data_IF_898248453028
#
_entry.id   IF_898248453028
#
_cell.length_a   1.000
_cell.length_b   1.000
_cell.length_c   1.000
_cell.angle_alpha   90.00
_cell.angle_beta   90.00
_cell.angle_gamma   90.00
#
_symmetry.space_group_name_H-M   'P 1'
#
loop_
_entity.id
_entity.type
_entity.pdbx_description
1 polymer ?
#
# COMPACT_ATOMS: atom_id res chain seq x y z
N UNK A 1 24.19 14.10 12.79
CA UNK A 1 22.72 13.32 12.76
C UNK A 1 23.13 12.13 12.53
N UNK A 2 23.48 10.73 13.13
CA UNK A 2 23.53 9.40 12.83
C UNK A 2 22.38 8.56 12.49
N UNK A 3 21.36 8.77 12.92
CA UNK A 3 20.43 7.74 12.53
C UNK A 3 20.69 7.20 11.20
N UNK A 4 20.96 5.71 11.41
CA UNK A 4 20.70 4.59 10.30
C UNK A 4 19.50 4.25 9.41
N UNK A 5 19.32 5.45 8.39
CA UNK A 5 18.74 4.72 7.72
C UNK A 5 18.71 3.68 6.80
N UNK A 6 17.77 2.28 7.48
CA UNK A 6 17.71 1.33 6.43
C UNK A 6 17.03 1.16 5.13
N UNK A 7 17.72 1.81 4.36
CA UNK A 7 16.67 1.40 2.81
C UNK A 7 16.65 -0.28 2.73
N UNK A 8 15.61 -0.44 2.14
CA UNK A 8 15.34 -1.86 1.82
C UNK A 8 15.78 -2.03 0.14
N UNK A 9 16.70 -2.93 -0.21
CA UNK A 9 17.46 -3.31 -1.79
C UNK A 9 16.03 -3.71 -2.51
N UNK A 10 15.01 -3.15 -2.51
CA UNK A 10 14.66 -3.05 -4.04
C UNK A 10 15.40 -4.00 -5.42
N UNK A 11 14.74 -4.66 -6.11
CA UNK A 11 15.44 -5.60 -7.14
C UNK A 11 14.49 -5.73 -8.60
N UNK A 12 14.94 -5.13 -9.57
CA UNK A 12 13.72 -6.03 -10.81
C UNK A 12 12.94 -4.83 -10.56
N UNK A 13 11.63 -4.99 -11.05
CA UNK A 13 10.88 -4.23 -11.75
C UNK A 13 10.04 -2.98 -9.93
N UNK A 14 10.84 -3.37 -8.93
CA UNK A 14 10.47 -2.97 -8.12
C UNK A 14 11.14 -1.74 -7.76
N UNK A 15 12.52 -2.05 -8.22
CA UNK A 15 13.22 -1.01 -8.04
C UNK A 15 13.36 -0.11 -9.16
N UNK A 16 12.75 -0.12 -10.03
CA UNK A 16 12.69 0.69 -11.14
C UNK A 16 11.61 1.90 -11.06
N UNK A 17 10.52 1.05 -10.03
CA UNK A 17 9.32 2.15 -9.66
C UNK A 17 9.45 2.49 -8.59
N UNK A 18 10.01 1.79 -7.83
CA UNK A 18 9.76 2.52 -6.02
C UNK A 18 11.75 3.24 -6.09
N UNK A 19 12.33 2.80 -6.37
CA UNK A 19 13.83 3.16 -5.93
C UNK A 19 14.47 2.09 -4.82
N UNK A 20 14.82 2.88 -3.39
CA UNK A 20 15.41 2.41 -2.65
C UNK A 20 14.17 2.83 -1.43
N UNK A 21 13.36 2.38 -1.30
CA UNK A 21 12.77 3.23 -0.44
C UNK A 21 12.91 2.47 1.38
N UNK A 22 12.61 3.64 2.02
CA UNK A 22 12.65 3.40 3.70
C UNK A 22 11.24 2.94 4.02
N UNK A 23 11.31 1.38 4.66
CA UNK A 23 9.94 0.90 5.18
C UNK A 23 9.39 1.48 6.17
N UNK A 24 9.17 2.80 6.35
CA UNK A 24 8.02 3.05 7.42
C UNK A 24 7.43 4.65 6.78
N UNK A 25 6.82 5.45 7.68
CA UNK A 25 6.27 6.37 7.63
C UNK A 25 4.82 5.76 6.59
N UNK A 26 4.45 7.15 5.69
CA UNK A 26 3.18 6.38 5.23
C UNK A 26 3.35 6.28 3.58
N UNK A 27 2.92 5.35 3.03
CA UNK A 27 2.71 5.27 1.30
C UNK A 27 0.99 5.49 1.00
N UNK A 28 0.57 6.01 -0.29
CA UNK A 28 -0.74 5.78 -0.76
C UNK A 28 -0.67 4.94 -2.29
N UNK A 29 -1.44 4.03 -2.32
CA UNK A 29 -2.87 3.92 -3.62
C UNK A 29 -4.01 4.28 -3.86
N UNK A 30 -3.90 4.99 -4.70
CA UNK A 30 -5.27 5.44 -4.83
C UNK A 30 -5.52 5.04 -6.73
N UNK A 31 -6.84 5.30 -7.07
CA UNK A 31 -7.45 5.15 -8.24
C UNK A 31 -8.80 4.34 -8.01
N UNK A 32 -9.53 4.44 -9.33
CA UNK A 32 -10.95 4.37 -9.69
C UNK A 32 -10.90 2.66 -9.41
N UNK A 33 -12.48 2.02 -9.17
CA UNK A 33 -12.49 0.91 -8.74
C UNK A 33 -12.16 0.10 -9.56
N UNK A 34 -12.25 -1.02 -9.12
CA UNK A 34 -12.19 -1.98 -10.94
C UNK A 34 -10.38 -2.32 -11.36
N UNK A 35 -9.71 -1.07 -11.33
CA UNK A 35 -8.34 -0.27 -11.87
C UNK A 35 -6.72 -1.78 -11.49
N UNK A 36 -7.22 -2.47 -9.90
CA UNK A 36 -6.26 -3.02 -9.51
C UNK A 36 -5.69 -2.96 -8.63
N UNK A 37 -5.76 -1.84 -7.89
CA UNK A 37 -5.46 -1.86 -6.58
C UNK A 37 -5.07 -2.56 -5.50
N UNK A 38 -6.05 -3.39 -5.41
CA UNK A 38 -6.01 -4.34 -4.35
C UNK A 38 -4.61 -5.52 -4.63
N UNK A 39 -5.17 -6.07 -6.13
CA UNK A 39 -4.47 -6.95 -6.63
C UNK A 39 -2.70 -6.02 -6.39
N UNK A 40 -2.29 -5.24 -6.62
CA UNK A 40 -0.84 -4.13 -6.68
C UNK A 40 -0.47 -4.26 -4.96
N UNK A 41 -1.69 -3.75 -4.01
CA UNK A 41 -1.75 -3.82 -2.74
C UNK A 41 -0.97 -5.10 -1.51
N UNK A 42 -1.48 -6.49 -2.44
CA UNK A 42 -1.25 -7.81 -2.49
C UNK A 42 0.27 -8.24 -2.41
N UNK A 43 0.40 -7.83 -4.40
CA UNK A 43 1.62 -8.20 -4.65
C UNK A 43 3.44 -7.33 -3.71
N UNK A 44 2.60 -5.87 -3.63
CA UNK A 44 3.28 -5.27 -3.25
C UNK A 44 3.54 -5.95 -1.44
N UNK A 45 2.79 -6.03 -0.79
CA UNK A 45 2.79 -6.82 0.72
C UNK A 45 3.67 -7.64 0.62
N UNK A 46 2.95 -8.59 -0.27
CA UNK A 46 3.87 -9.75 -0.92
C UNK A 46 5.58 -9.74 -0.91
N UNK A 47 6.17 -8.32 -1.88
CA UNK A 47 7.29 -8.40 -2.18
C UNK A 47 8.07 -7.89 -0.75
N UNK A 48 7.15 -6.78 0.04
CA UNK A 48 8.00 -6.36 1.40
C UNK A 48 7.98 -7.51 2.05
N UNK A 49 7.18 -8.10 2.47
CA UNK A 49 7.36 -8.93 3.22
C UNK A 49 8.58 -10.06 3.45
N UNK A 50 9.48 -10.04 2.16
CA UNK A 50 10.82 -10.60 2.02
C UNK A 50 12.01 -9.53 3.21
N UNK A 51 11.59 -8.20 3.27
CA UNK A 51 12.47 -7.33 4.31
C UNK A 51 11.79 -7.35 5.85
N UNK A 52 10.64 -7.89 6.02
CA UNK A 52 10.11 -7.32 7.51
C UNK A 52 9.96 -8.99 8.16
N UNK A 53 9.74 -8.95 8.90
CA UNK A 53 9.53 -10.14 10.12
C UNK A 53 7.67 -10.82 9.90
N UNK A 54 6.89 -9.14 10.24
CA UNK A 54 5.60 -9.37 10.19
C UNK A 54 4.87 -8.44 9.10
N UNK A 55 4.20 -8.44 8.40
CA UNK A 55 3.08 -7.33 7.57
C UNK A 55 1.75 -7.86 7.97
N UNK A 56 0.61 -6.78 7.76
CA UNK A 56 -0.81 -7.00 7.69
C UNK A 56 -1.59 -6.59 6.80
N UNK A 57 -2.75 -7.33 6.29
CA UNK A 57 -3.59 -6.29 5.53
C UNK A 57 -4.70 -6.65 6.01
N UNK A 58 -5.20 -5.27 6.15
CA UNK A 58 -6.55 -4.62 6.62
C UNK A 58 -7.35 -4.52 5.78
N UNK A 59 -8.53 -5.60 5.57
CA UNK A 59 -9.58 -5.71 3.98
C UNK A 59 -10.94 -4.98 5.03
N UNK A 60 -10.62 -3.90 5.06
CA UNK A 60 -11.58 -3.11 5.51
C UNK A 60 -13.22 -3.27 4.48
N UNK A 61 -13.16 -2.28 3.50
CA UNK A 61 -13.85 -2.45 2.67
C UNK A 61 -14.72 -3.83 2.19
N UNK A 62 -13.80 -5.04 1.82
CA UNK A 62 -13.77 -5.91 1.35
C UNK A 62 -14.97 -7.25 2.34
N UNK A 63 -13.50 -7.10 3.15
CA UNK A 63 -13.81 -8.29 4.06
C UNK A 63 -12.85 -9.38 3.74
N UNK A 64 -13.89 -10.64 3.96
CA UNK A 64 -13.42 -11.81 3.58
C UNK A 64 -14.27 -12.41 1.87
N UNK A 65 -14.34 -11.47 1.61
CA UNK A 65 -15.22 -11.81 -0.08
C UNK A 65 -14.76 -12.81 -0.59
N UNK A 66 -15.54 -13.30 -1.90
CA UNK A 66 -15.04 -14.20 -2.67
C UNK A 66 -14.18 -13.20 -3.59
N UNK A 67 -13.94 -11.97 -4.06
CA UNK A 67 -13.40 -11.11 -4.61
C UNK A 67 -11.57 -10.94 -3.75
N UNK A 68 -12.11 -10.62 -2.50
CA UNK A 68 -10.61 -10.84 -2.03
C UNK A 68 -9.76 -11.82 -1.76
N UNK A 69 -10.50 -12.72 -1.72
CA UNK A 69 -10.30 -14.61 -1.50
C UNK A 69 -9.60 -14.76 -3.22
N UNK A 70 -10.18 -14.33 -3.95
CA UNK A 70 -9.55 -14.65 -5.98
C UNK A 70 -8.21 -13.94 -5.43
N UNK A 71 -8.49 -12.45 -5.28
CA UNK A 71 -7.01 -11.25 -5.39
C UNK A 71 -5.77 -12.21 -4.96
N UNK A 72 -6.06 -12.77 -3.72
CA UNK A 72 -5.16 -13.56 -2.37
C UNK A 72 -5.15 -14.08 -3.44
N UNK A 73 -5.16 -15.36 -4.11
CA UNK A 73 -5.03 -16.52 -4.97
C UNK A 73 -3.91 -16.01 -5.94
N UNK A 74 -4.64 -15.12 -6.97
CA UNK A 74 -3.81 -14.50 -8.22
C UNK A 74 -2.91 -14.52 -8.09
N UNK A 75 -2.61 -13.55 -6.69
CA UNK A 75 -1.20 -13.02 -6.11
C UNK A 75 -0.31 -13.84 -5.77
N UNK A 76 -0.81 -15.30 -5.47
CA UNK A 76 -0.20 -16.37 -4.91
C UNK A 76 0.44 -16.20 -3.48
N UNK A 77 -0.25 -15.07 -2.97
CA UNK A 77 -0.46 -14.75 -0.95
C UNK A 77 -0.52 -15.68 -0.51
N UNK A 78 -0.91 -17.36 -0.47
CA UNK A 78 -0.39 -18.28 0.31
C UNK A 78 1.19 -18.36 0.28
N UNK A 79 2.21 -18.18 -0.30
CA UNK A 79 3.29 -18.79 -0.49
C UNK A 79 4.28 -17.70 0.60
N UNK A 80 3.11 -16.62 1.05
CA UNK A 80 4.06 -16.13 2.44
C UNK A 80 4.14 -16.36 3.97
N UNK A 81 2.81 -17.35 3.70
CA UNK A 81 2.80 -17.85 5.20
C UNK A 81 2.23 -17.26 6.13
N UNK A 82 2.66 -17.72 6.98
CA UNK A 82 2.38 -16.70 8.72
C UNK A 82 3.11 -14.97 8.59
N UNK A 83 3.98 -14.66 8.04
CA UNK A 83 4.39 -13.59 8.04
C UNK A 83 3.37 -12.62 7.79
N UNK A 84 2.27 -12.89 6.77
CA UNK A 84 1.45 -11.67 6.64
C UNK A 84 -0.05 -12.15 7.34
N UNK A 85 -0.32 -11.64 7.95
CA UNK A 85 -1.66 -11.81 8.67
C UNK A 85 -2.88 -10.55 7.86
N UNK A 86 -3.96 -11.53 7.76
CA UNK A 86 -5.26 -10.77 7.37
C UNK A 86 -6.48 -10.46 8.56
N UNK A 87 -6.28 -8.92 8.52
CA UNK A 87 -7.28 -8.40 9.31
C UNK A 87 -8.85 -8.46 8.68
N UNK A 88 -9.92 -8.42 9.65
CA UNK A 88 -11.07 -8.40 8.88
C UNK A 88 -11.79 -7.14 9.57
N UNK A 89 -11.41 -6.15 9.35
CA UNK A 89 -12.56 -4.72 9.32
C UNK A 89 -11.69 -4.16 10.83
N UNK A 90 -10.67 -4.34 11.29
CA UNK A 90 -10.14 -3.78 12.11
C UNK A 90 -10.56 -2.56 12.09
N UNK A 91 -11.25 -1.77 13.45
CA UNK A 91 -10.90 -0.33 13.58
C UNK A 91 -9.35 0.62 14.11
N UNK A 92 -9.58 1.33 13.71
CA UNK A 92 -8.28 2.23 14.08
C UNK A 92 -7.42 1.89 15.67
N UNK A 93 -8.52 2.25 16.71
CA UNK A 93 -8.51 2.06 18.19
C UNK A 93 -7.66 0.56 18.33
N UNK A 94 -8.54 -0.74 17.63
CA UNK A 94 -7.75 -2.17 18.05
C UNK A 94 -6.75 -2.29 17.22
N UNK A 95 -6.28 -1.94 16.03
CA UNK A 95 -5.06 -1.73 15.29
C UNK A 95 -3.96 -1.42 16.16
N UNK A 96 -4.08 0.11 16.64
CA UNK A 96 -3.31 0.71 17.65
C UNK A 96 -2.99 0.19 18.51
N UNK A 97 -3.77 -0.84 19.43
CA UNK A 97 -3.74 -1.93 20.59
C UNK A 97 -3.06 -3.18 20.14
N UNK A 98 -3.29 -3.60 18.40
CA UNK A 98 -2.05 -4.51 18.09
C UNK A 98 -0.96 -4.33 17.66
N UNK A 99 -0.85 -2.90 17.31
CA UNK A 99 0.70 -2.44 17.39
C UNK A 99 2.13 -2.20 18.26
N UNK A 100 1.24 -2.15 19.21
CA UNK A 100 1.78 -1.91 20.82
C UNK A 100 2.21 -3.15 20.95
N UNK A 101 1.86 -4.29 20.84
CA UNK A 101 2.25 -6.01 21.29
C UNK A 101 3.53 -5.70 20.60
N UNK A 102 4.05 -7.02 21.05
CA UNK A 102 5.33 -7.70 21.11
C UNK A 102 5.28 -8.35 19.56
N UNK A 103 6.34 -8.18 18.47
CA UNK A 103 6.28 -8.95 17.51
C UNK A 103 4.19 -8.37 16.68
N UNK A 104 4.60 -7.09 17.07
CA UNK A 104 3.27 -6.40 15.69
C UNK A 104 4.01 -6.76 14.62
N UNK A 105 2.83 -6.45 13.47
CA UNK A 105 2.87 -6.07 11.98
C UNK A 105 4.14 -5.02 11.72
N UNK A 106 5.31 -4.80 10.98
CA UNK A 106 6.04 -3.93 10.71
C UNK A 106 5.47 -3.09 9.61
N UNK A 107 4.98 -3.61 8.87
CA UNK A 107 4.17 -3.23 7.61
C UNK A 107 2.62 -3.45 7.38
N UNK A 108 1.91 -2.39 7.71
CA UNK A 108 0.32 -2.39 7.43
C UNK A 108 -0.18 -2.02 6.34
N UNK A 109 -1.19 -2.99 5.76
CA UNK A 109 -2.20 -2.30 4.60
C UNK A 109 -3.64 -2.27 5.19
N UNK A 110 -3.74 -0.84 4.74
CA UNK A 110 -5.42 -0.62 5.20
C UNK A 110 -6.18 -0.20 3.72
N UNK A 111 -7.22 -1.35 3.15
CA UNK A 111 -7.74 -0.99 3.07
C UNK A 111 -9.57 -1.17 2.86
N UNK A 112 -9.91 -0.21 2.48
CA UNK A 112 -9.46 1.39 1.96
C UNK A 112 -9.98 2.47 3.35
N UNK A 113 -9.03 3.57 3.48
CA UNK A 113 -9.39 4.89 3.74
C UNK A 113 -10.79 5.08 4.21
N UNK A 114 -11.80 4.55 3.01
CA UNK A 114 -13.06 5.32 2.85
C UNK A 114 -13.81 4.73 3.71
N UNK A 115 -13.60 2.95 4.15
CA UNK A 115 -14.22 2.31 5.07
C UNK A 115 -13.74 2.38 6.52
N UNK A 116 -12.75 3.18 6.65
CA UNK A 116 -11.82 3.49 7.88
C UNK A 116 -12.98 4.52 8.81
N UNK A 117 -14.21 4.52 9.65
CA UNK A 117 -14.73 4.85 10.13
C UNK A 117 -13.97 5.94 11.43
N UNK A 118 -14.12 7.37 11.63
CA UNK A 118 -13.52 8.17 12.29
C UNK A 118 -11.91 8.31 12.34
N UNK A 119 -11.53 7.95 10.94
CA UNK A 119 -10.13 8.71 10.57
C UNK A 119 -10.15 9.79 10.12
N UNK A 120 -9.46 10.55 11.23
CA UNK A 120 -9.67 11.77 10.45
C UNK A 120 -7.82 12.53 10.22
N UNK A 121 -7.90 14.01 9.85
CA UNK A 121 -6.20 14.82 10.14
C UNK A 121 -5.34 13.98 11.27
N UNK A 122 -6.22 14.37 12.23
CA UNK A 122 -5.61 14.31 14.27
C UNK A 122 -5.30 12.63 14.00
N UNK A 123 -5.89 11.57 13.91
CA UNK A 123 -5.90 10.44 14.26
C UNK A 123 -4.57 9.54 13.03
N UNK A 124 -4.63 10.54 11.93
CA UNK A 124 -3.60 10.05 11.14
C UNK A 124 -2.61 10.66 11.85
N UNK A 125 -2.51 11.86 12.09
CA UNK A 125 -0.95 12.44 12.58
C UNK A 125 -0.57 11.57 14.07
N UNK A 126 -1.54 11.28 14.72
CA UNK A 126 -0.91 10.36 16.14
C UNK A 126 -0.87 8.95 15.58
N UNK A 127 -1.27 7.93 14.53
CA UNK A 127 -0.79 6.85 13.91
C UNK A 127 0.97 7.18 13.43
N UNK A 128 1.10 8.44 13.26
CA UNK A 128 2.48 8.30 12.26
C UNK A 128 3.52 8.55 13.40
N UNK A 129 3.09 9.26 14.39
CA UNK A 129 3.77 9.35 15.71
C UNK A 129 3.93 8.50 16.63
N UNK A 130 2.99 7.76 16.93
CA UNK A 130 3.09 6.80 17.79
C UNK A 130 4.01 5.03 17.38
N UNK A 131 3.66 5.20 15.75
CA UNK A 131 4.68 4.40 14.83
C UNK A 131 5.53 4.70 14.47
N UNK A 132 6.67 5.67 14.77
CA UNK A 132 6.95 5.92 13.72
C UNK A 132 8.60 5.39 12.91
N UNK A 133 8.33 3.68 12.94
CA UNK A 133 8.90 2.79 12.79
C UNK A 133 8.46 2.05 11.70
N UNK A 134 7.12 2.12 11.91
CA UNK A 134 6.42 1.14 10.94
C UNK A 134 5.87 1.73 9.20
N UNK A 135 6.07 1.17 8.05
CA UNK A 135 5.12 1.75 7.48
C UNK A 135 3.58 1.37 7.17
N UNK A 136 2.38 2.11 6.80
CA UNK A 136 1.15 1.97 6.86
C UNK A 136 1.64 2.23 5.26
N UNK A 137 0.50 1.71 4.23
CA UNK A 137 0.22 1.46 2.80
C UNK A 137 -1.37 1.82 2.86
N UNK A 138 -1.79 3.15 2.69
CA UNK A 138 -3.16 3.27 2.89
C UNK A 138 -4.13 2.94 1.34
N UNK A 139 -4.89 2.30 1.13
CA UNK A 139 -5.44 2.18 -0.64
C UNK A 139 -6.93 3.16 -0.03
N UNK A 140 -7.23 4.15 -1.14
CA UNK A 140 -8.10 4.57 -1.26
C UNK A 140 -8.84 4.98 -2.78
N UNK A 141 -9.86 5.41 -2.54
CA UNK A 141 -10.59 5.67 -4.29
C UNK A 141 -9.96 6.86 -5.10
N UNK A 142 -10.58 7.43 -6.02
CA UNK A 142 -10.18 7.98 -6.94
C UNK A 142 -11.48 8.92 -7.07
N UNK A 143 -11.34 9.94 -6.90
CA UNK A 143 -12.56 11.02 -7.71
C UNK A 143 -12.16 12.28 -8.42
N UNK A 144 -12.53 12.65 -9.35
CA UNK A 144 -12.02 13.73 -10.62
C UNK A 144 -10.33 13.79 -9.85
N UNK A 145 -9.93 12.78 -10.34
CA UNK A 145 -8.19 12.79 -11.00
C UNK A 145 -7.26 12.79 -9.19
N UNK A 146 -8.30 13.07 -8.09
CA UNK A 146 -7.94 13.20 -6.50
C UNK A 146 -8.78 12.01 -6.00
N UNK A 147 -7.24 11.28 -4.77
CA UNK A 147 -7.77 10.51 -3.36
C UNK A 147 -8.82 11.16 -2.90
N UNK A 148 -9.87 10.03 -2.53
CA UNK A 148 -11.27 10.33 -2.06
C UNK A 148 -11.27 9.28 -0.69
N UNK A 149 -11.71 9.81 0.47
CA UNK A 149 -11.66 10.95 0.65
C UNK A 149 -11.00 11.82 0.66
N UNK A 150 -11.53 13.23 1.17
CA UNK A 150 -10.74 14.18 2.03
C UNK A 150 -9.25 14.40 2.86
N UNK A 151 -9.48 12.98 3.43
CA UNK A 151 -8.64 12.30 4.32
C UNK A 151 -7.37 12.20 3.90
N UNK A 152 -7.90 11.21 2.48
CA UNK A 152 -6.76 10.13 1.65
C UNK A 152 -5.75 11.44 0.86
N UNK A 153 -6.71 12.43 0.65
CA UNK A 153 -5.65 13.80 -0.29
C UNK A 153 -4.79 14.44 1.06
N UNK A 154 -4.96 14.02 1.89
CA UNK A 154 -4.01 14.68 3.34
C UNK A 154 -3.06 13.82 3.38
N UNK A 155 -3.06 12.49 3.76
CA UNK A 155 -2.00 11.28 3.32
C UNK A 155 -1.91 11.31 1.98
N UNK A 156 -1.87 11.09 1.11
CA UNK A 156 -1.41 11.46 -0.44
C UNK A 156 -0.01 12.71 0.03
N UNK A 157 -0.54 14.18 0.05
CA UNK A 157 0.69 14.51 0.47
C UNK A 157 1.64 14.62 1.52
N UNK A 158 1.38 14.03 2.83
CA UNK A 158 2.63 13.28 3.64
C UNK A 158 3.37 11.75 3.09
N UNK A 159 2.52 11.43 2.30
CA UNK A 159 3.04 9.62 1.73
C UNK A 159 4.45 10.61 0.96
N UNK A 160 5.50 9.40 1.46
CA UNK A 160 6.70 9.36 0.63
C UNK A 160 6.59 8.66 -0.50
N UNK A 161 5.69 7.55 -0.74
CA UNK A 161 5.50 7.13 -2.14
C UNK A 161 3.79 7.16 -2.33
N UNK A 162 3.78 7.80 -3.66
CA UNK A 162 2.10 7.82 -4.09
C UNK A 162 2.03 6.80 -5.52
N UNK A 163 1.04 6.34 -5.00
CA UNK A 163 1.01 4.97 -6.09
C UNK A 163 -0.37 5.91 -6.84
N UNK A 164 -0.63 6.17 -8.13
CA UNK A 164 -2.22 6.35 -8.90
C UNK A 164 -1.83 5.44 -10.33
N UNK A 165 -3.42 4.24 -9.45
CA UNK A 165 -3.38 2.99 -10.69
C UNK A 165 -4.68 3.24 -11.59
N UNK A 166 -4.40 2.93 -12.78
CA UNK A 166 -5.66 3.46 -14.12
C UNK A 166 -5.13 2.61 -14.92
N UNK A 167 -6.33 1.95 -15.52
CA UNK A 167 -6.27 1.12 -16.41
C UNK A 167 -4.80 -0.47 -16.27
N UNK A 168 -4.81 -1.09 -15.11
CA UNK A 168 -4.00 -1.80 -14.51
C UNK A 168 -2.66 -1.85 -15.05
N UNK A 169 -2.32 -0.01 -14.48
CA UNK A 169 -0.87 0.11 -14.50
C UNK A 169 -0.35 1.11 -13.24
N UNK A 170 0.41 0.91 -12.65
CA UNK A 170 0.79 1.86 -11.76
C UNK A 170 1.76 3.05 -11.93
N UNK A 171 1.66 4.12 -11.68
CA UNK A 171 2.03 5.64 -12.06
C UNK A 171 2.92 5.53 -10.45
N UNK A 172 4.24 5.51 -10.24
CA UNK A 172 4.76 5.68 -8.85
C UNK A 172 5.36 7.13 -8.78
N UNK A 173 4.68 7.88 -7.70
CA UNK A 173 5.75 8.81 -7.60
C UNK A 173 6.00 8.82 -6.05
N UNK A 174 7.97 9.17 -6.07
CA UNK A 174 8.86 8.03 -4.78
C UNK A 174 9.53 9.46 -4.82
N UNK A 175 9.93 9.59 -3.46
CA UNK A 175 10.91 10.25 -2.82
C UNK A 175 12.19 9.38 -2.98
N UNK A 176 12.46 8.50 -3.10
CA UNK A 176 13.70 7.41 -2.95
C UNK A 176 14.60 6.90 -4.27
N UNK A 177 14.20 7.93 -5.54
CA UNK A 177 14.43 7.74 -6.40
C UNK A 177 16.18 8.15 -6.22
N UNK A 178 16.91 6.81 -7.05
CA UNK A 178 18.10 6.64 -7.21
C UNK A 178 19.04 6.65 -8.33
N UNK A 179 19.36 8.12 -8.92
CA UNK A 179 19.88 7.90 -10.54
C UNK A 179 18.70 7.79 -10.97
N UNK A 180 18.32 6.59 -12.26
CA UNK A 180 17.46 6.18 -13.54
C UNK A 180 16.32 5.30 -12.15
N UNK A 181 16.69 4.95 -11.32
CA UNK A 181 15.76 4.19 -10.21
C UNK A 181 14.96 4.68 -10.07
N UNK A 182 13.71 4.26 -9.77
CA UNK A 182 12.23 5.18 -9.23
C UNK A 182 11.57 5.94 -9.78
N UNK A 183 10.79 5.70 -9.96
CA UNK A 183 9.34 6.23 -10.81
C UNK A 183 9.20 5.86 -12.55
N UNK A 184 9.39 4.50 -12.52
CA UNK A 184 9.30 3.49 -13.58
C UNK A 184 7.75 3.51 -13.28
N UNK A 185 6.53 3.11 -14.40
CA UNK A 185 5.37 2.75 -14.45
C UNK A 185 5.70 1.26 -14.35
N UNK A 186 4.77 0.72 -13.62
CA UNK A 186 4.35 -0.82 -12.91
C UNK A 186 3.40 -1.53 -14.00
N UNK A 187 3.69 -2.40 -13.97
CA UNK A 187 2.07 -3.32 -15.08
C UNK A 187 1.86 -4.28 -14.33
N UNK A 188 0.57 -3.77 -13.52
CA UNK A 188 -0.22 -4.57 -12.26
C UNK A 188 -0.85 -6.41 -13.18
N UNK A 189 -1.30 -5.85 -14.35
CA UNK A 189 -1.83 -6.56 -15.14
C UNK A 189 -1.58 -6.68 -16.74
N UNK A 190 -0.75 -7.35 -17.54
CA UNK A 190 -0.45 -7.49 -18.69
C UNK A 190 -1.61 -6.88 -19.58
N UNK A 191 -2.96 -7.92 -20.56
CA UNK A 191 -3.61 -8.04 -20.70
C UNK A 191 -4.43 -7.27 -20.73
N UNK A 192 -4.78 -7.13 -19.13
CA UNK A 192 -5.97 -5.90 -18.76
C UNK A 192 -5.32 -4.51 -19.06
N UNK A 193 -4.01 -4.11 -18.84
CA UNK A 193 -2.98 -2.92 -19.57
C UNK A 193 -3.67 -3.00 -21.38
N UNK A 194 -3.06 -3.81 -21.45
CA UNK A 194 -3.14 -3.70 -23.24
C UNK A 194 -4.50 -3.49 -23.87
N UNK A 195 -5.61 -3.84 -23.57
CA UNK A 195 -7.01 -3.44 -23.54
C UNK A 195 -7.39 -2.38 -23.24
N UNK A 196 -7.05 -1.91 -21.94
CA UNK A 196 -7.42 -0.51 -21.69
C UNK A 196 -6.95 0.58 -22.01
N UNK A 197 -5.28 0.66 -22.54
CA UNK A 197 -5.00 1.31 -23.13
C UNK A 197 -4.51 1.64 -24.57
N UNK A 198 -4.97 0.75 -25.23
CA UNK A 198 -5.49 0.60 -26.73
C UNK A 198 -6.55 1.49 -27.00
N UNK A 199 -7.63 1.25 -26.70
CA UNK A 199 -8.79 2.33 -26.90
C UNK A 199 -8.31 3.92 -26.73
N UNK A 200 -7.10 4.39 -26.08
CA UNK A 200 -6.49 5.81 -25.70
C UNK A 200 -5.46 6.28 -26.47
N UNK A 201 -5.04 5.50 -27.51
CA UNK A 201 -3.80 5.86 -27.83
C UNK A 201 -4.52 6.66 -29.32
#
# INVERSE_FOLDING_TARGET
MNARFRAADFTGRWLASFGRPELRGAWIIYGESGGGKTHLALELLKYLSRFVDRAAYDTLEQGLSLSFQNAWKDTAMQEVGSRVIVLAKEPVTELRERLRKRKSPDVVVIDSITALVGFTRTVFMELMNEFPDKLFIFVAHEENGKPYPAIAQHVRKLSEVKIRVEGYKAFVTTRFKCGEEGGADFVIWEKGAAGYWIDKL
#
